data_IF_198290916426
#
_entry.id   IF_198290916426
#
_cell.length_a   1.000
_cell.length_b   1.000
_cell.length_c   1.000
_cell.angle_alpha   90.00
_cell.angle_beta   90.00
_cell.angle_gamma   90.00
#
_symmetry.space_group_name_H-M   'P 1'
#
loop_
_entity.id
_entity.type
_entity.pdbx_description
1 polymer ?
#
# COMPACT_ATOMS: atom_id res chain seq x y z
N UNK A 1 -9.73 -8.33 28.78
CA UNK A 1 -8.65 -7.40 27.88
C UNK A 1 -9.21 -7.55 26.57
N UNK A 2 -9.65 -6.49 26.08
CA UNK A 2 -9.99 -6.14 24.42
C UNK A 2 -8.32 -6.72 23.60
N UNK A 3 -8.03 -7.67 22.82
CA UNK A 3 -7.30 -8.15 22.40
C UNK A 3 -6.59 -6.82 21.23
N UNK A 4 -5.14 -6.61 21.23
CA UNK A 4 -4.74 -5.90 20.44
C UNK A 4 -3.92 -6.00 19.60
N UNK A 5 -4.25 -5.55 17.81
CA UNK A 5 -3.54 -5.97 16.76
C UNK A 5 -2.79 -4.97 16.41
N UNK A 6 -1.45 -5.82 16.46
CA UNK A 6 -0.04 -5.44 15.26
C UNK A 6 -0.63 -5.35 13.69
N UNK A 7 -0.92 -4.81 12.91
CA UNK A 7 -1.03 -4.41 11.45
C UNK A 7 -0.16 -4.87 10.40
N UNK A 8 -0.42 -5.43 9.47
CA UNK A 8 0.31 -5.84 8.32
C UNK A 8 1.58 -5.21 7.86
N UNK A 9 2.59 -4.89 8.32
CA UNK A 9 3.69 -4.00 7.58
C UNK A 9 3.99 -4.06 6.81
N UNK A 10 4.00 -2.98 5.49
CA UNK A 10 4.75 -2.93 4.38
C UNK A 10 6.54 -2.07 4.42
N UNK A 11 6.98 -2.87 3.60
CA UNK A 11 8.41 -2.42 2.86
C UNK A 11 8.58 -1.51 1.33
N UNK A 12 9.12 -0.33 1.19
CA UNK A 12 9.86 0.45 0.56
C UNK A 12 10.16 -0.73 -0.61
N UNK A 13 9.95 -0.44 -1.62
CA UNK A 13 10.38 -1.13 -3.10
C UNK A 13 10.85 0.03 -4.12
N UNK A 14 10.08 0.31 -4.82
CA UNK A 14 10.36 1.35 -5.99
C UNK A 14 9.41 2.37 -5.86
N UNK A 15 10.55 3.33 -6.12
CA UNK A 15 9.86 4.62 -6.66
C UNK A 15 10.45 5.25 -7.91
N UNK A 16 10.46 6.65 -8.43
CA UNK A 16 10.42 6.82 -9.59
C UNK A 16 9.29 7.32 -10.24
N UNK A 17 9.09 8.74 -10.64
CA UNK A 17 8.44 9.28 -11.74
C UNK A 17 8.82 9.68 -13.00
N UNK A 18 8.25 9.83 -13.67
CA UNK A 18 9.28 10.13 -15.31
C UNK A 18 9.75 8.83 -15.51
N UNK A 19 9.66 7.27 -15.74
CA UNK A 19 10.40 6.29 -15.98
C UNK A 19 9.84 6.15 -17.30
N UNK A 20 8.75 6.13 -17.96
CA UNK A 20 8.63 6.46 -19.28
C UNK A 20 7.84 7.72 -20.08
N UNK A 21 8.34 8.82 -19.64
CA UNK A 21 8.52 9.92 -20.13
C UNK A 21 6.87 10.87 -19.60
N UNK A 22 6.46 10.69 -18.78
CA UNK A 22 5.60 11.33 -18.34
C UNK A 22 5.14 11.72 -16.75
N UNK A 23 3.93 12.34 -16.23
CA UNK A 23 3.45 12.52 -14.91
C UNK A 23 4.66 13.96 -14.50
N UNK A 24 3.81 14.41 -13.68
CA UNK A 24 4.41 15.68 -12.86
C UNK A 24 5.42 15.51 -11.60
N UNK A 25 6.60 15.89 -11.42
CA UNK A 25 7.33 16.00 -10.48
C UNK A 25 7.08 16.28 -9.24
N UNK A 26 6.73 14.77 -8.42
CA UNK A 26 6.18 15.35 -7.13
C UNK A 26 7.34 14.89 -6.08
N UNK A 27 7.40 15.04 -5.12
CA UNK A 27 8.13 14.76 -3.88
C UNK A 27 7.71 13.05 -4.24
N UNK A 28 8.92 11.96 -3.70
CA UNK A 28 9.11 10.96 -3.88
C UNK A 28 8.21 9.62 -4.55
N UNK A 29 7.83 10.53 -6.12
CA UNK A 29 8.04 10.04 -7.12
C UNK A 29 6.79 8.83 -7.59
N UNK A 30 6.13 9.37 -8.07
CA UNK A 30 5.13 8.10 -8.31
C UNK A 30 4.63 7.42 -9.50
N UNK A 31 4.44 6.12 -9.50
CA UNK A 31 4.10 5.40 -8.77
C UNK A 31 4.95 5.12 -7.62
N UNK A 32 4.77 4.86 -5.99
CA UNK A 32 5.61 3.93 -5.44
C UNK A 32 4.86 2.38 -5.10
N UNK A 33 5.49 1.60 -4.90
CA UNK A 33 5.39 -0.09 -4.98
C UNK A 33 6.08 -0.15 -3.44
N UNK A 34 5.81 -0.76 -2.68
CA UNK A 34 5.81 -1.60 -1.47
C UNK A 34 5.53 -3.46 -1.28
N UNK A 35 6.25 -4.20 -0.93
CA UNK A 35 5.41 -5.57 -0.88
C UNK A 35 5.27 -5.67 1.08
N UNK A 36 4.21 -6.17 1.15
CA UNK A 36 3.25 -6.44 2.47
C UNK A 36 3.24 -7.67 2.88
N UNK A 37 4.06 -8.02 3.79
CA UNK A 37 4.57 -9.16 4.62
C UNK A 37 2.96 -9.53 5.49
N UNK A 38 2.01 -10.53 5.04
CA UNK A 38 1.01 -10.41 5.73
C UNK A 38 1.32 -12.12 6.10
N UNK A 39 1.84 -13.02 5.61
CA UNK A 39 1.88 -14.88 6.19
C UNK A 39 2.63 -14.71 7.33
N UNK A 40 2.62 -14.05 8.65
CA UNK A 40 3.28 -14.80 9.58
C UNK A 40 2.52 -14.52 10.70
N UNK A 41 2.84 -15.10 11.69
CA UNK A 41 2.07 -15.46 13.32
C UNK A 41 2.85 -13.79 14.48
N UNK A 42 4.03 -13.22 13.77
CA UNK A 42 4.12 -11.79 14.83
C UNK A 42 4.44 -10.72 13.55
N UNK A 43 4.50 -9.63 14.03
CA UNK A 43 4.79 -8.66 13.80
C UNK A 43 6.48 -8.32 13.48
N UNK A 44 6.53 -9.07 14.34
CA UNK A 44 8.65 -8.79 14.09
C UNK A 44 8.90 -9.80 12.64
N UNK A 45 8.18 -11.16 12.96
CA UNK A 45 8.86 -12.35 11.79
C UNK A 45 8.34 -11.99 10.52
N UNK A 46 7.41 -10.64 10.27
CA UNK A 46 6.96 -10.21 9.26
C UNK A 46 7.71 -8.68 9.19
N UNK A 47 8.40 -8.30 10.08
CA UNK A 47 9.07 -7.25 9.71
C UNK A 47 11.06 -7.75 9.66
N UNK A 48 10.80 -8.85 9.84
CA UNK A 48 12.22 -9.32 9.68
C UNK A 48 12.23 -9.50 7.71
N UNK A 49 10.41 -10.38 7.63
CA UNK A 49 10.90 -10.72 5.96
C UNK A 49 11.08 -8.97 5.14
N UNK A 50 10.26 -8.24 5.60
CA UNK A 50 10.34 -6.82 5.04
C UNK A 50 11.61 -6.76 4.83
N UNK A 51 12.51 -6.50 5.97
CA UNK A 51 14.10 -6.55 5.95
C UNK A 51 15.07 -7.46 4.58
N UNK A 52 14.57 -8.76 4.73
CA UNK A 52 15.21 -9.34 3.91
C UNK A 52 14.86 -9.43 2.49
N UNK A 53 13.39 -9.09 2.17
CA UNK A 53 13.13 -8.78 0.64
C UNK A 53 13.56 -7.53 0.15
N UNK A 54 13.69 -6.19 1.12
CA UNK A 54 14.12 -4.99 1.12
C UNK A 54 15.84 -5.15 0.68
N UNK A 55 16.57 -5.85 1.13
CA UNK A 55 17.90 -5.84 1.32
C UNK A 55 18.39 -6.79 -0.05
N UNK A 56 17.60 -8.01 -0.82
CA UNK A 56 17.54 -8.60 -1.55
C UNK A 56 17.25 -7.79 -3.06
N UNK A 57 16.41 -6.65 -2.81
CA UNK A 57 15.37 -5.85 -3.94
C UNK A 57 17.25 -4.77 -4.13
N UNK A 58 17.32 -4.55 -2.92
CA UNK A 58 18.43 -3.42 -3.31
C UNK A 58 20.10 -4.13 -3.89
N UNK A 59 20.18 -4.99 -3.47
CA UNK A 59 21.10 -5.95 -4.26
C UNK A 59 21.19 -5.70 -5.57
N UNK A 60 19.58 -6.12 -6.11
CA UNK A 60 19.17 -6.56 -7.19
C UNK A 60 19.30 -5.57 -7.94
N UNK A 61 18.47 -4.41 -7.50
CA UNK A 61 19.02 -2.90 -8.00
C UNK A 61 20.74 -2.64 -8.55
N UNK A 62 21.02 -2.68 -7.15
CA UNK A 62 22.38 -2.21 -7.25
C UNK A 62 23.15 -3.03 -8.59
N UNK A 63 23.14 -4.17 -8.53
CA UNK A 63 23.40 -4.89 -9.71
C UNK A 63 23.31 -4.56 -11.08
N UNK A 64 22.16 -4.05 -11.10
CA UNK A 64 21.53 -3.67 -12.28
C UNK A 64 21.83 -2.15 -12.97
N UNK A 65 22.06 -0.83 -12.30
CA UNK A 65 22.12 0.23 -12.78
C UNK A 65 23.17 1.12 -12.06
N UNK A 66 23.75 -0.06 -10.81
CA UNK A 66 25.10 0.93 -10.39
C UNK A 66 24.57 1.91 -9.14
N UNK A 67 24.19 1.84 -7.95
CA UNK A 67 23.82 2.50 -6.77
C UNK A 67 22.85 3.51 -7.38
N UNK A 68 21.74 3.38 -6.88
CA UNK A 68 20.08 4.40 -6.98
C UNK A 68 20.25 5.11 -5.96
N UNK A 69 19.73 6.02 -6.18
CA UNK A 69 19.26 7.40 -5.24
C UNK A 69 18.14 6.61 -4.61
N UNK A 70 17.78 6.60 -3.00
CA UNK A 70 17.19 6.26 -2.46
C UNK A 70 16.44 7.30 -1.43
N UNK A 71 14.97 7.35 -1.76
CA UNK A 71 14.25 8.22 -0.69
C UNK A 71 13.31 7.59 -0.26
N UNK A 72 13.62 7.66 0.92
CA UNK A 72 12.68 7.11 1.94
C UNK A 72 12.62 5.78 2.33
N UNK A 73 13.63 4.85 1.87
CA UNK A 73 13.55 3.38 1.72
C UNK A 73 13.23 3.09 0.37
N UNK A 74 12.89 3.54 -0.66
CA UNK A 74 12.30 3.54 -1.93
C UNK A 74 13.53 3.49 -2.69
N UNK A 75 14.45 2.70 -3.80
CA UNK A 75 14.51 2.55 -4.34
C UNK A 75 14.09 3.55 -5.84
N UNK A 76 14.56 4.65 -6.42
CA UNK A 76 14.51 5.04 -7.24
C UNK A 76 15.22 4.46 -9.09
N UNK A 77 14.10 3.88 -9.47
CA UNK A 77 14.37 3.27 -10.55
C UNK A 77 14.55 4.58 -12.10
N UNK A 78 15.59 4.19 -12.80
CA UNK A 78 16.40 5.64 -13.53
C UNK A 78 15.43 5.20 -14.73
N UNK A 79 14.67 5.94 -15.65
CA UNK A 79 14.24 5.81 -16.93
C UNK A 79 15.14 5.05 -17.68
N UNK A 80 14.24 3.94 -18.53
CA UNK A 80 15.13 3.16 -19.55
C UNK A 80 15.61 2.18 -18.78
N UNK A 81 15.60 1.76 -17.71
CA UNK A 81 16.00 0.30 -16.70
C UNK A 81 15.14 -0.71 -17.16
N UNK A 82 13.99 0.12 -17.32
CA UNK A 82 13.02 -0.88 -17.42
C UNK A 82 11.71 -0.31 -18.53
N UNK A 83 11.38 -1.47 -19.55
CA UNK A 83 10.53 -0.94 -20.33
C UNK A 83 8.99 -0.53 -20.06
N UNK A 84 8.50 -1.38 -18.93
CA UNK A 84 7.51 -1.13 -17.94
C UNK A 84 7.78 -1.17 -16.97
N UNK A 85 6.31 -1.17 -15.91
CA UNK A 85 5.94 -1.23 -14.66
C UNK A 85 5.99 -2.84 -14.36
N UNK A 86 5.31 -3.86 -15.92
CA UNK A 86 5.23 -5.16 -15.14
C UNK A 86 6.67 -5.90 -15.44
N UNK A 87 7.91 -5.17 -16.22
CA UNK A 87 9.06 -5.85 -15.86
C UNK A 87 9.20 -5.74 -14.15
N UNK A 88 9.06 -4.66 -13.72
CA UNK A 88 9.50 -4.53 -12.27
C UNK A 88 8.64 -5.00 -11.41
N UNK A 89 7.32 -5.64 -11.60
CA UNK A 89 6.70 -6.48 -10.69
C UNK A 89 7.21 -8.32 -11.19
N UNK A 90 7.60 -8.64 -12.02
CA UNK A 90 8.19 -9.87 -12.54
C UNK A 90 9.46 -9.66 -11.55
N UNK A 91 10.47 -8.72 -11.59
CA UNK A 91 11.57 -8.94 -10.84
C UNK A 91 11.67 -8.53 -9.29
N UNK A 92 10.61 -7.72 -8.72
CA UNK A 92 9.84 -7.51 -7.36
C UNK A 92 9.22 -9.13 -6.79
N UNK A 93 8.94 -10.00 -7.94
CA UNK A 93 8.24 -11.26 -7.58
C UNK A 93 9.05 -12.40 -7.22
N UNK A 94 9.88 -12.35 -8.47
CA UNK A 94 11.33 -13.57 -8.34
C UNK A 94 12.19 -12.70 -6.57
N UNK A 95 12.23 -11.69 -6.50
CA UNK A 95 12.89 -11.21 -5.31
C UNK A 95 11.99 -11.89 -4.01
N UNK A 96 10.57 -12.13 -4.03
CA UNK A 96 9.59 -12.53 -2.87
C UNK A 96 10.24 -14.44 -2.71
N UNK A 97 10.06 -14.74 -4.43
CA UNK A 97 10.25 -15.98 -4.70
C UNK A 97 11.97 -16.48 -3.73
N UNK A 98 12.65 -15.68 -4.04
CA UNK A 98 14.29 -16.33 -4.23
C UNK A 98 14.24 -15.78 -2.43
N UNK A 99 13.80 -14.83 -1.56
CA UNK A 99 13.81 -15.03 -0.38
C UNK A 99 12.87 -16.08 0.24
N UNK A 100 12.16 -17.04 -0.17
CA UNK A 100 11.39 -18.03 0.46
C UNK A 100 10.20 -17.79 0.89
N UNK A 101 9.63 -16.32 0.36
CA UNK A 101 8.13 -15.72 0.87
C UNK A 101 6.95 -15.46 0.33
N UNK A 102 7.52 -16.69 -1.25
CA UNK A 102 5.88 -16.84 -2.07
C UNK A 102 4.60 -17.02 -1.14
N UNK A 103 3.74 -16.44 -1.31
CA UNK A 103 1.99 -16.79 -0.93
C UNK A 103 2.06 -15.90 0.28
N UNK A 104 3.41 -15.54 0.65
CA UNK A 104 3.35 -15.00 2.26
C UNK A 104 3.57 -13.17 2.00
N UNK A 105 3.60 -13.14 1.13
CA UNK A 105 3.97 -11.55 0.36
C UNK A 105 3.30 -11.17 -0.08
N UNK A 106 3.01 -9.45 -0.75
CA UNK A 106 2.31 -9.30 -2.10
C UNK A 106 2.49 -7.96 -2.04
N UNK A 107 2.10 -7.14 -3.39
CA UNK A 107 2.42 -5.88 -3.58
C UNK A 107 1.55 -4.78 -3.42
N UNK A 108 1.57 -3.75 -2.89
CA UNK A 108 0.71 -2.52 -2.14
C UNK A 108 1.88 -1.36 -3.51
N UNK A 109 0.84 -0.83 -3.96
CA UNK A 109 0.87 0.53 -4.73
C UNK A 109 0.05 1.62 -4.99
N UNK A 110 0.57 2.64 -4.58
CA UNK A 110 0.30 3.99 -4.52
C UNK A 110 0.41 4.35 -5.85
N UNK A 111 -0.71 4.72 -6.78
CA UNK A 111 -0.50 5.18 -8.06
C UNK A 111 -0.17 6.81 -8.00
N UNK A 112 -1.30 7.19 -6.94
CA UNK A 112 -1.53 8.31 -7.04
C UNK A 112 -1.64 9.01 -8.84
N UNK A 113 -2.79 8.41 -9.54
CA UNK A 113 -3.61 8.51 -10.47
C UNK A 113 -3.32 10.00 -11.29
N UNK A 114 -3.50 10.96 -10.45
CA UNK A 114 -4.05 12.60 -10.56
C UNK A 114 -2.87 12.83 -11.65
N UNK A 115 -1.47 12.44 -10.87
CA UNK A 115 0.13 12.75 -11.28
C UNK A 115 0.29 12.86 -12.95
N UNK A 116 -0.13 11.63 -13.62
CA UNK A 116 -0.32 11.51 -14.75
C UNK A 116 -1.48 11.93 -15.61
N UNK A 117 -2.70 12.33 -15.35
CA UNK A 117 -3.76 12.89 -15.73
C UNK A 117 -3.18 13.74 -16.50
N UNK A 118 -3.65 14.14 -18.23
CA UNK A 118 -4.02 15.30 -18.95
C UNK A 118 -5.17 15.37 -19.06
N UNK A 119 -5.78 16.64 -18.88
CA UNK A 119 -6.73 17.37 -18.26
C UNK A 119 -7.24 17.87 -19.62
N UNK A 120 -6.47 17.85 -20.91
CA UNK A 120 -7.18 18.42 -21.85
C UNK A 120 -7.61 17.58 -23.06
N UNK A 121 -7.43 15.70 -22.87
CA UNK A 121 -7.75 14.86 -23.74
C UNK A 121 -8.67 13.65 -22.54
N UNK A 122 -8.05 14.21 -21.52
CA UNK A 122 -8.61 12.75 -20.18
C UNK A 122 -7.78 11.43 -20.34
N UNK A 123 -6.34 11.42 -20.94
CA UNK A 123 -5.85 9.98 -20.79
C UNK A 123 -4.65 10.30 -19.85
N UNK A 124 -4.22 9.56 -19.46
CA UNK A 124 -2.39 8.96 -18.81
C UNK A 124 -1.58 8.87 -19.16
N UNK A 125 -0.67 9.37 -19.69
CA UNK A 125 0.93 9.36 -19.63
C UNK A 125 1.43 8.68 -19.25
N UNK A 126 2.27 8.05 -19.31
CA UNK A 126 3.63 7.39 -18.90
C UNK A 126 3.70 6.74 -17.74
N UNK A 127 2.34 6.50 -17.33
CA UNK A 127 1.38 5.68 -16.29
C UNK A 127 1.99 3.88 -17.01
N UNK A 128 2.72 3.79 -15.85
CA UNK A 128 3.44 1.79 -16.53
C UNK A 128 4.01 1.64 -17.34
N UNK A 129 3.90 1.83 -18.27
CA UNK A 129 4.48 2.31 -19.36
C UNK A 129 4.79 3.76 -20.58
N UNK A 130 5.25 3.68 -21.69
CA UNK A 130 5.08 4.64 -22.50
C UNK A 130 4.40 4.95 -23.47
N UNK A 131 2.75 4.14 -23.09
CA UNK A 131 1.66 4.00 -23.79
C UNK A 131 0.53 5.08 -22.96
N UNK A 132 -0.05 5.95 -24.09
CA UNK A 132 -1.22 6.48 -23.07
C UNK A 132 -2.30 6.15 -22.86
N UNK A 133 -3.04 5.91 -21.70
CA UNK A 133 -4.09 5.09 -21.23
C UNK A 133 -5.73 5.93 -20.87
N UNK A 134 -6.95 5.10 -21.55
CA UNK A 134 -7.87 5.90 -21.48
C UNK A 134 -8.13 5.78 -19.77
N UNK A 135 -9.42 6.01 -19.04
CA UNK A 135 -9.79 5.42 -18.27
C UNK A 135 -10.20 3.98 -18.20
N UNK A 136 -11.27 3.88 -18.87
CA UNK A 136 -11.51 2.23 -19.31
C UNK A 136 -10.67 1.55 -19.62
N UNK A 137 -9.38 2.02 -20.36
CA UNK A 137 -7.98 1.03 -20.37
C UNK A 137 -7.38 0.97 -19.22
N UNK A 138 -7.35 2.00 -18.47
CA UNK A 138 -6.46 1.51 -16.98
C UNK A 138 -7.29 0.75 -16.20
N UNK A 139 -8.89 1.04 -16.47
CA UNK A 139 -9.82 -0.13 -14.95
C UNK A 139 -9.39 -1.37 -15.92
N UNK A 140 -9.20 -1.50 -16.92
CA UNK A 140 -8.78 -3.23 -17.58
C UNK A 140 -7.58 -3.30 -16.82
N UNK A 141 -6.66 -2.60 -17.12
CA UNK A 141 -5.11 -3.07 -17.06
C UNK A 141 -4.85 -3.18 -15.29
N UNK A 142 -5.65 -2.35 -14.82
CA UNK A 142 -5.74 -2.80 -13.23
C UNK A 142 -6.24 -4.13 -12.85
N UNK A 143 -6.96 -4.53 -13.58
CA UNK A 143 -8.25 -6.13 -13.30
C UNK A 143 -6.93 -7.13 -13.44
N UNK A 144 -6.37 -7.00 -15.06
CA UNK A 144 -5.46 -7.68 -15.79
C UNK A 144 -4.16 -7.76 -14.72
N UNK A 145 -3.18 -7.10 -14.14
CA UNK A 145 -2.10 -6.68 -13.04
C UNK A 145 -2.63 -7.40 -12.00
N UNK A 146 -3.67 -7.68 -11.31
CA UNK A 146 -4.11 -7.92 -9.66
C UNK A 146 -4.12 -9.84 -10.27
N UNK A 147 -4.52 -10.14 -11.38
CA UNK A 147 -4.57 -11.46 -11.86
C UNK A 147 -3.17 -11.84 -11.87
N UNK A 148 -2.22 -11.28 -12.78
CA UNK A 148 -0.87 -11.50 -12.73
C UNK A 148 0.00 -11.67 -11.65
N UNK A 149 -0.14 -10.21 -10.85
CA UNK A 149 0.82 -10.16 -9.95
C UNK A 149 0.16 -10.54 -8.26
N UNK A 150 0.77 -10.72 -7.41
CA UNK A 150 0.77 -10.83 -5.91
C UNK A 150 -0.13 -9.44 -5.36
N UNK A 151 -0.34 -8.61 -6.34
CA UNK A 151 -1.41 -7.44 -5.76
C UNK A 151 -2.19 -7.60 -4.75
N UNK A 152 -1.80 -7.08 -3.53
CA UNK A 152 -3.36 -6.89 -2.21
C UNK A 152 -3.82 -5.75 -1.93
N UNK A 153 -2.89 -4.83 -2.14
CA UNK A 153 -3.52 -3.49 -1.96
C UNK A 153 -3.05 -2.27 -3.40
N UNK A 154 -4.41 -1.28 -3.65
CA UNK A 154 -4.05 -0.66 -4.86
C UNK A 154 -4.40 0.93 -3.83
N UNK A 155 -3.38 1.62 -4.43
CA UNK A 155 -4.05 3.35 -3.38
C UNK A 155 -4.08 4.16 -4.68
N UNK A 156 -4.84 4.88 -4.83
CA UNK A 156 -5.73 6.10 -5.43
C UNK A 156 -5.50 5.74 -7.05
N UNK A 157 -6.67 4.64 -7.31
CA UNK A 157 -5.76 4.10 -8.63
C UNK A 157 -6.67 5.11 -9.70
N UNK A 158 -7.53 5.94 -9.03
CA UNK A 158 -8.16 6.90 -10.63
C UNK A 158 -8.11 8.68 -9.47
N UNK A 159 -8.66 9.48 -10.97
CA UNK A 159 -8.48 10.57 -10.12
C UNK A 159 -9.42 10.57 -8.64
N UNK A 160 -8.66 11.61 -8.19
CA UNK A 160 -9.15 12.19 -6.59
C UNK A 160 -10.79 12.17 -6.27
N UNK A 161 -11.41 12.61 -7.51
CA UNK A 161 -13.04 12.75 -7.04
C UNK A 161 -13.37 11.92 -8.28
N UNK A 162 -13.34 10.76 -8.95
CA UNK A 162 -13.55 9.55 -9.52
C UNK A 162 -14.33 8.45 -8.61
N UNK A 163 -15.17 9.04 -7.69
CA UNK A 163 -15.69 7.99 -7.01
C UNK A 163 -16.68 6.82 -7.48
N UNK A 164 -16.91 7.09 -8.43
CA UNK A 164 -17.88 6.09 -9.21
C UNK A 164 -16.95 4.66 -9.68
N UNK A 165 -15.95 5.20 -10.74
CA UNK A 165 -15.09 4.03 -11.05
C UNK A 165 -14.00 3.64 -9.94
N UNK A 166 -13.51 4.18 -9.03
CA UNK A 166 -12.79 3.49 -7.59
C UNK A 166 -13.86 2.44 -6.84
N UNK A 167 -15.20 2.99 -7.03
CA UNK A 167 -16.16 1.98 -6.63
C UNK A 167 -16.39 1.01 -7.43
N UNK A 168 -16.41 0.80 -8.75
CA UNK A 168 -16.32 -0.06 -9.69
C UNK A 168 -15.13 -1.29 -9.15
N UNK A 169 -14.13 -0.35 -8.79
CA UNK A 169 -13.29 -1.49 -9.03
C UNK A 169 -12.40 -1.88 -7.57
N UNK A 170 -13.03 -1.33 -6.67
CA UNK A 170 -13.51 -1.73 -5.23
C UNK A 170 -14.02 -3.12 -5.08
N UNK A 171 -14.85 -2.99 -6.01
CA UNK A 171 -15.90 -4.54 -5.85
C UNK A 171 -15.20 -5.57 -7.23
N UNK A 172 -14.95 -5.15 -7.95
CA UNK A 172 -14.48 -6.38 -9.23
C UNK A 172 -12.79 -6.86 -8.66
N UNK A 173 -12.20 -6.15 -8.09
CA UNK A 173 -10.93 -6.23 -8.16
C UNK A 173 -10.76 -7.21 -6.74
N UNK A 174 -11.45 -7.42 -5.76
CA UNK A 174 -11.36 -7.94 -4.42
C UNK A 174 -10.27 -8.16 -3.89
N UNK A 175 -9.36 -6.86 -3.54
CA UNK A 175 -7.93 -6.53 -2.61
C UNK A 175 -8.60 -5.28 -2.35
N UNK A 176 -7.83 -4.87 -1.15
CA UNK A 176 -7.76 -3.49 -0.23
C UNK A 176 -7.41 -2.67 -1.76
N UNK A 177 -8.43 -1.20 -1.58
CA UNK A 177 -8.83 -0.35 -2.56
C UNK A 177 -8.33 0.94 -1.35
N UNK A 178 -7.36 1.35 -1.22
CA UNK A 178 -7.46 2.55 -0.05
C UNK A 178 -7.27 3.75 -1.09
N UNK A 179 -8.29 4.66 -0.50
CA UNK A 179 -8.46 6.43 -0.70
C UNK A 179 -7.34 7.42 0.32
N UNK A 180 -6.37 7.95 -0.45
CA UNK A 180 -5.58 8.83 0.17
C UNK A 180 -6.09 10.35 -0.13
N UNK A 181 -5.63 10.37 -1.74
CA UNK A 181 -5.96 11.90 -1.92
C UNK A 181 -7.31 12.21 -2.45
N UNK A 182 -8.46 10.51 -2.66
CA UNK A 182 -9.80 10.58 -2.69
C UNK A 182 -10.09 10.91 -1.32
N UNK A 183 -10.07 10.51 -0.08
CA UNK A 183 -10.57 10.73 1.60
C UNK A 183 -9.66 11.92 2.00
N UNK A 184 -8.49 11.95 1.67
CA UNK A 184 -7.72 13.18 2.38
C UNK A 184 -8.20 13.14 4.12
N UNK A 185 -8.26 12.25 4.80
CA UNK A 185 -8.50 11.65 5.75
C UNK A 185 -9.29 12.60 6.74
N UNK A 186 -10.30 13.12 5.25
CA UNK A 186 -11.63 13.92 5.57
C UNK A 186 -12.77 13.18 5.56
N UNK A 187 -13.69 13.40 6.98
CA UNK A 187 -14.81 12.69 7.52
C UNK A 187 -16.25 12.80 6.23
N UNK A 188 -16.23 13.94 5.80
CA UNK A 188 -17.08 14.35 4.90
C UNK A 188 -16.93 14.00 3.73
N UNK A 189 -15.56 13.55 2.84
CA UNK A 189 -14.95 12.68 1.69
C UNK A 189 -15.13 11.53 1.87
N UNK A 190 -14.77 10.47 3.03
CA UNK A 190 -15.58 8.97 3.62
C UNK A 190 -16.96 9.37 3.47
N UNK A 191 -17.57 10.27 4.00
CA UNK A 191 -19.07 9.66 4.17
C UNK A 191 -19.77 9.44 2.76
N UNK A 192 -19.01 10.53 1.70
CA UNK A 192 -19.64 10.65 0.26
C UNK A 192 -18.92 8.70 -0.42
N UNK A 193 -17.85 8.85 0.05
CA UNK A 193 -17.66 7.30 -0.71
C UNK A 193 -17.97 6.30 -0.50
N UNK A 194 -18.26 6.44 1.07
CA UNK A 194 -19.11 5.17 2.04
C UNK A 194 -20.74 5.06 0.84
N UNK A 195 -21.40 6.08 0.37
CA UNK A 195 -22.28 6.31 0.09
C UNK A 195 -22.50 6.08 -1.65
N UNK A 196 -21.14 5.82 -2.53
CA UNK A 196 -20.61 5.15 -3.53
C UNK A 196 -20.12 3.86 -3.64
N UNK A 197 -19.57 3.61 -2.33
CA UNK A 197 -19.01 2.39 -2.22
C UNK A 197 -17.63 2.16 -3.01
N UNK A 198 -17.04 3.50 -2.61
CA UNK A 198 -15.77 3.68 -3.23
C UNK A 198 -14.60 3.82 -2.21
N UNK A 199 -13.43 2.37 -2.73
CA UNK A 199 -12.58 2.05 -1.58
C UNK A 199 -13.34 1.33 -0.58
N UNK A 200 -12.21 0.82 -0.32
CA UNK A 200 -12.58 0.12 1.46
C UNK A 200 -12.00 -0.05 2.24
N UNK A 201 -10.98 0.85 2.33
CA UNK A 201 -10.28 1.42 3.64
C UNK A 201 -9.83 2.99 2.82
N UNK A 202 -9.57 3.64 4.09
CA UNK A 202 -8.91 5.27 4.26
C UNK A 202 -7.57 5.32 4.90
N UNK A 203 -6.78 6.04 4.03
CA UNK A 203 -5.56 5.99 4.09
C UNK A 203 -5.33 7.21 5.50
N UNK A 204 -5.03 6.76 6.49
CA UNK A 204 -4.91 7.86 8.08
C UNK A 204 -3.51 8.85 7.82
N UNK A 205 -3.49 9.83 7.68
CA UNK A 205 -2.58 10.81 7.55
C UNK A 205 -3.22 12.48 8.54
N UNK A 206 -2.73 11.95 10.24
CA UNK A 206 -2.99 12.93 11.50
C UNK A 206 -2.99 14.58 10.78
N UNK A 207 -1.70 14.85 10.19
CA UNK A 207 -1.20 16.14 9.99
C UNK A 207 -1.84 16.45 8.58
N UNK A 208 -3.02 15.49 8.03
CA UNK A 208 -3.62 15.68 6.73
C UNK A 208 -4.88 16.81 7.16
N UNK A 209 -5.72 16.24 7.94
CA UNK A 209 -6.32 17.12 8.28
C UNK A 209 -6.25 17.84 9.10
N UNK A 210 -5.55 17.89 10.39
CA UNK A 210 -4.94 18.57 11.32
C UNK A 210 -5.15 18.60 12.87
N UNK A 211 -6.16 17.84 12.94
CA UNK A 211 -6.03 17.56 14.54
C UNK A 211 -6.52 15.90 14.78
N UNK A 212 -6.01 15.41 15.86
CA UNK A 212 -6.22 14.46 16.11
C UNK A 212 -7.84 13.93 16.68
N UNK A 213 -8.20 15.11 17.10
CA UNK A 213 -9.78 15.02 16.93
C UNK A 213 -10.99 14.47 15.81
N UNK A 214 -10.13 14.87 14.72
CA UNK A 214 -10.69 15.28 13.81
C UNK A 214 -10.66 13.42 12.61
N UNK A 215 -9.46 13.20 12.83
CA UNK A 215 -8.58 12.24 12.71
C UNK A 215 -9.51 11.17 13.57
N UNK A 216 -9.73 11.52 14.65
CA UNK A 216 -10.51 9.61 15.84
C UNK A 216 -11.83 9.37 14.79
N UNK A 217 -12.69 10.96 14.57
CA UNK A 217 -14.00 11.07 13.97
C UNK A 217 -13.95 10.56 13.31
N UNK A 218 -13.08 10.73 11.98
CA UNK A 218 -13.24 10.12 10.55
C UNK A 218 -12.86 8.31 10.78
N UNK A 219 -11.97 8.00 12.06
CA UNK A 219 -11.39 6.76 12.33
C UNK A 219 -12.89 5.96 12.23
N UNK A 220 -13.65 6.81 13.30
CA UNK A 220 -14.98 5.51 14.17
C UNK A 220 -16.18 5.74 13.16
N UNK A 221 -16.29 7.18 12.06
CA UNK A 221 -17.54 7.02 11.34
C UNK A 221 -16.69 5.89 9.47
N UNK A 222 -15.54 5.63 9.44
CA UNK A 222 -14.99 4.26 8.67
C UNK A 222 -15.29 3.07 9.07
N UNK A 223 -15.07 2.78 10.34
CA UNK A 223 -15.05 1.44 10.77
C UNK A 223 -16.56 1.30 11.19
N UNK A 224 -17.55 2.42 11.74
CA UNK A 224 -18.77 2.39 11.68
C UNK A 224 -19.29 1.68 10.40
N UNK A 225 -18.79 1.97 9.01
CA UNK A 225 -19.65 1.42 8.18
C UNK A 225 -18.55 0.51 7.24
N UNK A 226 -17.89 -0.04 7.98
CA UNK A 226 -17.12 -1.57 7.43
C UNK A 226 -15.74 -1.00 7.04
N UNK A 227 -15.39 0.12 6.66
CA UNK A 227 -14.11 0.57 5.84
C UNK A 227 -12.84 -0.35 6.70
N UNK A 228 -11.77 0.17 6.58
CA UNK A 228 -10.70 -0.66 7.35
C UNK A 228 -9.71 0.99 7.31
N UNK A 229 -8.92 1.17 8.43
CA UNK A 229 -8.33 2.12 8.00
C UNK A 229 -6.64 1.86 8.09
N UNK A 230 -5.65 2.50 7.13
CA UNK A 230 -4.50 2.20 6.91
C UNK A 230 -3.61 3.55 7.61
N UNK A 231 -3.11 3.39 8.75
CA UNK A 231 -2.05 4.39 8.76
C UNK A 231 -0.84 5.09 8.12
N UNK A 232 -0.27 5.78 7.90
CA UNK A 232 0.93 5.87 7.02
C UNK A 232 1.75 7.15 8.03
N UNK A 233 2.95 6.82 7.89
CA UNK A 233 3.78 7.97 8.19
C UNK A 233 4.71 9.28 7.22
N UNK A 234 4.13 8.87 6.08
CA UNK A 234 4.28 9.96 4.89
C UNK A 234 4.04 11.75 4.89
N UNK A 235 3.89 12.26 6.11
CA UNK A 235 3.45 13.43 6.81
C UNK A 235 4.44 13.77 8.00
N UNK A 236 5.30 12.74 8.10
CA UNK A 236 6.15 13.25 9.11
C UNK A 236 5.56 12.73 10.91
N UNK A 237 4.70 11.87 10.75
CA UNK A 237 4.14 11.38 12.25
C UNK A 237 5.28 10.69 12.87
N UNK A 238 6.22 10.02 12.09
CA UNK A 238 7.10 9.63 12.59
C UNK A 238 6.60 7.94 13.26
N UNK A 239 7.84 8.02 14.31
CA UNK A 239 7.28 6.69 15.59
C UNK A 239 6.09 6.43 15.45
N UNK A 240 5.16 7.44 16.29
CA UNK A 240 3.76 7.87 16.95
C UNK A 240 3.06 6.70 15.85
N UNK A 241 3.15 6.74 14.87
CA UNK A 241 2.15 5.87 14.13
C UNK A 241 2.29 4.79 14.50
N UNK A 242 3.28 4.27 14.94
CA UNK A 242 3.16 2.46 15.49
C UNK A 242 2.30 2.71 16.72
N UNK A 243 1.76 3.35 17.71
CA UNK A 243 0.97 3.86 18.98
C UNK A 243 -0.20 3.92 18.21
N UNK A 244 -0.79 4.83 17.48
CA UNK A 244 -2.12 5.02 16.47
C UNK A 244 -2.61 3.83 16.08
N UNK A 245 -1.69 3.02 15.28
CA UNK A 245 -2.05 2.11 14.45
C UNK A 245 -2.74 0.56 15.32
N UNK A 246 -1.57 0.34 16.16
CA UNK A 246 -1.94 -0.53 17.29
C UNK A 246 -3.24 0.06 18.29
N UNK A 247 -3.33 1.63 18.53
CA UNK A 247 -4.22 2.02 19.05
C UNK A 247 -5.66 2.05 18.82
N UNK A 248 -6.00 1.86 16.96
CA UNK A 248 -6.85 1.93 16.87
C UNK A 248 -7.45 0.42 15.73
N UNK A 249 -6.48 -0.74 16.44
CA UNK A 249 -6.39 -1.95 15.95
C UNK A 249 -6.46 -1.81 14.23
N UNK A 250 -5.48 -1.05 13.51
CA UNK A 250 -5.15 -1.44 12.28
C UNK A 250 -4.81 -2.59 11.69
N UNK A 251 -5.85 -3.00 10.31
CA UNK A 251 -5.08 -4.40 9.46
C UNK A 251 -3.88 -3.90 8.67
N UNK A 252 -3.52 -2.99 8.46
CA UNK A 252 -2.08 -3.06 7.84
C UNK A 252 -1.68 -1.41 8.09
N UNK A 253 -0.53 -0.87 7.65
CA UNK A 253 -0.08 0.08 8.09
C UNK A 253 0.99 -0.01 6.49
N UNK A 254 1.52 1.74 6.05
CA UNK A 254 2.12 2.02 5.08
C UNK A 254 3.80 1.78 5.50
N UNK A 255 4.22 0.93 4.67
CA UNK A 255 6.08 1.28 4.71
C UNK A 255 6.69 1.33 6.27
N UNK A 256 5.83 0.30 7.28
CA UNK A 256 6.65 0.92 8.18
C UNK A 256 7.00 -0.95 8.77
N UNK A 257 7.78 -1.63 7.96
CA UNK A 257 8.26 -2.74 8.41
C UNK A 257 9.60 -2.87 8.55
N UNK A 258 10.61 -1.50 8.18
CA UNK A 258 11.95 -1.67 8.54
C UNK A 258 12.20 -0.69 9.60
N UNK A 259 13.40 -0.30 9.98
CA UNK A 259 13.69 0.97 10.49
C UNK A 259 13.52 1.38 12.09
N UNK A 260 13.22 2.89 12.88
CA UNK A 260 12.77 3.13 13.50
C UNK A 260 11.43 2.87 14.14
N UNK A 261 10.28 2.82 12.78
CA UNK A 261 8.89 2.45 12.80
C UNK A 261 8.66 1.25 13.48
N UNK A 262 9.46 0.33 12.72
CA UNK A 262 9.37 -1.01 12.99
C UNK A 262 9.62 -1.70 14.32
N UNK A 263 11.00 -0.69 14.60
CA UNK A 263 11.52 -1.26 15.88
C UNK A 263 10.32 -0.75 17.31
N UNK A 264 9.35 0.70 16.91
CA UNK A 264 8.91 0.57 17.86
C UNK A 264 7.45 -0.73 17.77
N UNK A 265 7.25 -0.89 16.68
CA UNK A 265 5.50 -1.36 16.31
C UNK A 265 6.58 -3.25 17.36
N UNK A 266 7.67 -3.53 17.47
CA UNK A 266 8.20 -4.58 17.98
C UNK A 266 8.14 -4.84 19.48
N UNK A 267 8.72 -3.02 19.99
CA UNK A 267 8.52 -2.89 21.39
C UNK A 267 6.93 -3.20 21.78
N UNK A 268 6.19 -2.50 20.76
CA UNK A 268 4.51 -2.69 21.94
C UNK A 268 4.11 -4.27 21.29
N UNK A 269 4.76 -4.66 20.74
CA UNK A 269 4.36 -6.25 20.23
C UNK A 269 5.16 -6.78 21.86
N UNK A 270 6.15 -6.90 21.78
CA UNK A 270 7.36 -7.11 23.51
C UNK A 270 6.17 -6.63 24.69
N UNK A 271 5.77 -5.37 24.51
CA UNK A 271 5.33 -4.84 26.14
C UNK A 271 3.88 -5.67 26.27
N UNK A 272 3.32 -5.74 25.15
CA UNK A 272 1.57 -6.47 24.82
C UNK A 272 1.97 -7.88 25.23
N UNK A 273 2.70 -8.76 24.82
CA UNK A 273 3.44 -10.25 24.78
C UNK A 273 1.84 -11.16 24.50
N UNK A 274 1.50 -11.92 25.70
CA UNK A 274 1.03 -12.56 25.14
C UNK A 274 -0.69 -12.41 24.39
N UNK A 275 -1.35 -11.14 25.08
CA UNK A 275 -2.30 -10.27 24.23
C UNK A 275 -2.44 -9.53 22.66
N UNK A 276 -1.04 -9.36 22.58
CA UNK A 276 -0.68 -9.09 21.08
C UNK A 276 -1.18 -10.22 20.51
N UNK A 277 -1.80 -9.55 19.11
CA UNK A 277 -2.18 -10.67 18.00
C UNK A 277 -2.03 -9.65 16.27
N UNK A 278 -1.57 -10.80 15.71
CA UNK A 278 -1.21 -10.21 14.06
C UNK A 278 -1.85 -11.27 13.54
N UNK A 279 -3.01 -10.51 12.80
CA UNK A 279 -4.06 -10.68 11.71
C UNK A 279 -3.68 -11.28 10.41
N UNK A 280 -2.23 -11.17 9.94
CA UNK A 280 -1.94 -11.47 8.87
C UNK A 280 -2.43 -11.09 7.72
N UNK A 281 -3.10 -12.17 6.61
CA UNK A 281 -3.82 -11.29 5.61
C UNK A 281 -5.44 -11.07 6.04
N UNK A 282 -5.78 -11.83 6.97
CA UNK A 282 -7.43 -11.53 7.82
C UNK A 282 -7.04 -9.61 7.95
N UNK A 283 -6.09 -9.26 8.34
CA UNK A 283 -5.57 -7.92 8.38
C UNK A 283 -6.35 -6.96 7.58
N UNK A 284 -6.86 -7.26 5.83
CA UNK A 284 -6.16 -6.72 4.83
C UNK A 284 -7.79 -7.23 4.37
N UNK A 285 -8.45 -5.83 3.89
CA UNK A 285 -9.72 -6.49 3.04
C UNK A 285 -9.11 -6.50 1.22
N UNK A 286 -10.94 -6.89 1.37
CA UNK A 286 -11.22 -7.75 -0.31
C UNK A 286 -11.46 -9.19 -0.06
N UNK A 287 -11.69 -9.39 -0.61
CA UNK A 287 -12.44 -11.11 -0.45
C UNK A 287 -11.34 -12.07 -1.49
N UNK A 288 -10.27 -11.46 -1.98
CA UNK A 288 -9.52 -12.03 -2.60
C UNK A 288 -8.25 -12.15 -1.03
N UNK A 289 -8.22 -10.79 -0.07
CA UNK A 289 -7.04 -11.38 0.29
C UNK A 289 -7.93 -11.70 1.70
N UNK A 290 -9.23 -12.27 1.82
CA UNK A 290 -9.79 -13.11 2.74
C UNK A 290 -9.18 -14.54 2.56
N UNK A 291 -9.44 -14.96 0.99
CA UNK A 291 -8.61 -16.21 0.73
C UNK A 291 -7.30 -16.93 0.52
N UNK A 292 -6.67 -15.44 0.59
CA UNK A 292 -5.00 -15.89 1.16
C UNK A 292 -4.96 -16.29 2.21
N UNK A 293 -6.26 -15.80 3.23
CA UNK A 293 -5.28 -15.72 4.60
C UNK A 293 -6.88 -17.36 4.91
N UNK A 294 -7.15 -17.75 4.19
CA UNK A 294 -7.94 -19.30 4.51
C UNK A 294 -7.34 -20.07 4.21
N UNK A 295 -6.34 -19.65 2.68
CA UNK A 295 -5.14 -20.33 2.40
C UNK A 295 -3.85 -20.95 3.39
N UNK A 296 -3.77 -19.80 4.14
CA UNK A 296 -1.96 -20.05 5.16
C UNK A 296 -2.68 -20.85 6.02
N UNK A 297 -4.18 -20.55 6.73
CA UNK A 297 -4.49 -21.20 7.64
C UNK A 297 -4.87 -23.13 7.76
N UNK A 298 -4.76 -23.19 6.26
CA UNK A 298 -4.80 -24.64 5.67
C UNK A 298 -4.21 -25.17 6.15
N UNK A 299 -2.46 -24.95 5.38
CA UNK A 299 -1.08 -24.89 5.39
C UNK A 299 -0.76 -25.47 6.58
N UNK A 300 -1.17 -24.76 7.97
CA UNK A 300 -0.75 -25.05 9.34
C UNK A 300 -1.27 -26.23 9.87
#
# INVERSE_FOLDING_TARGET
>A
ANAMYLPVPGVAMVAGHERYGGGITTPGGKPTMSVMCFGFDTFADASYACWDIHTRWAEKMDRRFGGAPNIRDFIVVPEGVFKSDEEIWEAMTETIIEAGYEGRAGFQMDVATDTYHNKEDGKYYGLFNNQPKTKDQLYEFYLHIIREFPFVILEDPFNEDDYDTTAALTKDSGIQIVGDDLFTTNIRRVAYGVTKGAANTVLLKVNQIGTISEALEMIQYAYKFGYAVMPSDSRGEGEAIADYAVGINAGSVRECGIGPRANRFMEIEAELGKTAKFLGARGLKGFKNQQRADALERKE
#
